data_IF_548008967941
#
_entry.id   IF_548008967941
#
_cell.length_a   1.000
_cell.length_b   1.000
_cell.length_c   1.000
_cell.angle_alpha   90.00
_cell.angle_beta   90.00
_cell.angle_gamma   90.00
#
_symmetry.space_group_name_H-M   'P 1'
#
loop_
_entity.id
_entity.type
_entity.pdbx_description
1 polymer ?
#
# COMPACT_ATOMS: atom_id res chain seq x y z
N UNK A 1 12.62 26.29 48.37
CA UNK A 1 12.37 27.71 47.59
C UNK A 1 13.37 28.02 46.74
N UNK A 2 13.47 27.94 45.45
CA UNK A 2 13.47 28.76 44.68
C UNK A 2 13.19 28.48 42.96
N UNK A 3 11.63 29.03 42.52
CA UNK A 3 11.22 29.26 41.31
C UNK A 3 11.90 30.12 40.41
N UNK A 4 11.83 29.47 39.15
CA UNK A 4 12.37 30.08 37.80
C UNK A 4 10.90 29.95 36.76
N UNK A 5 10.53 30.79 36.63
CA UNK A 5 9.37 31.02 36.21
C UNK A 5 9.34 31.34 34.16
N UNK A 6 8.52 30.60 33.65
CA UNK A 6 8.09 31.74 32.25
C UNK A 6 8.97 31.05 31.04
N UNK A 7 8.46 31.17 29.55
CA UNK A 7 6.94 31.58 29.10
C UNK A 7 6.67 31.07 27.63
N UNK A 8 5.28 30.76 27.71
CA UNK A 8 5.05 30.55 26.27
C UNK A 8 4.51 31.57 25.09
N UNK A 9 5.11 31.61 24.12
CA UNK A 9 4.72 32.42 23.18
C UNK A 9 4.34 31.90 21.90
N UNK A 10 3.19 31.63 21.50
CA UNK A 10 2.60 31.79 20.06
C UNK A 10 3.10 33.23 19.23
N UNK A 11 3.37 33.30 17.86
CA UNK A 11 3.96 34.05 16.82
C UNK A 11 2.42 33.33 15.38
N UNK A 12 1.50 34.52 16.23
CA UNK A 12 0.83 34.85 13.91
C UNK A 12 1.52 36.00 13.46
N UNK A 13 2.25 35.95 12.46
CA UNK A 13 2.18 36.74 11.64
C UNK A 13 1.39 36.79 10.31
N UNK A 14 0.52 37.91 10.11
CA UNK A 14 0.56 39.05 9.67
C UNK A 14 0.44 38.96 7.84
N UNK A 15 -1.13 38.87 7.45
CA UNK A 15 -1.19 39.75 6.02
C UNK A 15 -0.53 41.04 5.77
N UNK A 16 -0.02 41.39 4.81
CA UNK A 16 0.80 42.64 4.68
C UNK A 16 0.43 43.11 3.08
N UNK A 17 0.06 43.61 2.53
CA UNK A 17 -0.69 44.14 1.39
C UNK A 17 0.53 44.30 0.25
N UNK A 18 -0.12 44.51 -1.18
CA UNK A 18 0.14 45.66 -2.18
C UNK A 18 1.46 45.99 -2.77
N UNK A 19 2.06 45.64 -3.99
CA UNK A 19 2.46 46.60 -4.85
C UNK A 19 2.66 46.15 -5.86
N UNK A 20 1.77 47.52 -6.99
CA UNK A 20 2.11 47.22 -8.18
C UNK A 20 3.52 47.58 -9.06
N UNK A 21 3.97 46.85 -9.88
CA UNK A 21 5.09 47.55 -10.62
C UNK A 21 4.98 47.21 -12.09
N UNK A 22 4.50 48.33 -12.22
CA UNK A 22 4.63 48.13 -14.19
C UNK A 22 6.96 48.71 -14.54
N UNK A 23 7.13 47.64 -15.00
CA UNK A 23 8.19 48.08 -15.64
C UNK A 23 8.63 46.89 -16.64
N UNK A 24 9.31 47.42 -18.06
CA UNK A 24 9.54 46.92 -19.26
C UNK A 24 10.16 46.45 -19.80
N UNK A 25 10.43 45.35 -20.37
CA UNK A 25 11.58 45.12 -21.57
C UNK A 25 12.77 44.24 -20.70
N UNK A 26 12.90 43.09 -21.37
CA UNK A 26 14.22 42.69 -21.42
C UNK A 26 14.95 41.25 -21.08
N UNK A 27 15.46 40.37 -21.50
CA UNK A 27 15.47 38.74 -21.55
C UNK A 27 15.71 38.00 -20.41
N UNK A 28 14.36 36.75 -20.97
CA UNK A 28 14.86 35.44 -20.15
C UNK A 28 15.69 34.57 -20.14
N UNK A 29 16.66 34.52 -19.15
CA UNK A 29 17.33 33.49 -18.92
C UNK A 29 16.48 32.25 -18.45
N UNK A 30 16.46 30.97 -19.30
CA UNK A 30 16.00 29.63 -18.46
C UNK A 30 16.10 29.31 -17.24
N UNK A 31 14.89 29.26 -16.42
CA UNK A 31 15.15 28.45 -15.13
C UNK A 31 14.27 27.16 -15.62
N UNK A 32 14.11 25.81 -16.04
CA UNK A 32 13.31 24.96 -16.00
C UNK A 32 12.63 24.87 -14.52
N UNK A 33 11.45 25.04 -14.56
CA UNK A 33 10.53 24.65 -13.41
C UNK A 33 10.70 22.91 -13.28
N UNK A 34 11.05 22.78 -12.24
CA UNK A 34 10.80 21.08 -11.85
C UNK A 34 9.95 20.76 -11.09
N UNK A 35 8.65 20.71 -12.20
CA UNK A 35 7.03 20.65 -11.30
C UNK A 35 7.36 18.96 -10.91
N UNK A 36 7.78 19.35 -9.64
CA UNK A 36 7.65 18.17 -8.68
C UNK A 36 6.27 17.92 -8.37
N UNK A 37 5.21 17.41 -9.33
CA UNK A 37 3.94 16.93 -9.49
C UNK A 37 4.15 16.28 -8.15
N UNK A 38 3.24 16.77 -7.24
CA UNK A 38 2.07 16.73 -6.01
C UNK A 38 1.12 15.64 -6.35
N UNK A 39 1.12 14.59 -5.92
CA UNK A 39 0.13 13.41 -6.25
C UNK A 39 -1.68 13.97 -6.15
N UNK A 40 -2.07 14.28 -7.29
CA UNK A 40 -3.73 14.25 -7.51
C UNK A 40 -4.49 14.35 -6.24
N UNK A 41 -4.89 14.81 -5.94
CA UNK A 41 -5.66 14.13 -4.27
C UNK A 41 -7.04 13.79 -5.02
N UNK A 42 -7.20 12.17 -5.34
CA UNK A 42 -7.98 11.46 -5.37
C UNK A 42 -9.32 11.99 -4.89
N UNK A 43 -10.04 11.88 -5.89
CA UNK A 43 -11.23 12.76 -5.87
C UNK A 43 -11.99 11.53 -4.47
N UNK A 44 -12.67 12.30 -3.72
CA UNK A 44 -13.33 11.77 -2.31
C UNK A 44 -14.07 10.49 -2.46
N UNK A 45 -14.94 10.52 -3.48
CA UNK A 45 -15.17 8.88 -3.77
C UNK A 45 -14.35 7.75 -3.69
N UNK A 46 -13.03 8.24 -4.77
CA UNK A 46 -11.89 7.12 -4.53
C UNK A 46 -11.37 7.08 -3.18
N UNK A 47 -11.32 8.02 -2.82
CA UNK A 47 -10.39 7.83 -1.14
C UNK A 47 -11.42 7.27 -0.43
N UNK A 48 -12.48 7.04 -0.31
CA UNK A 48 -13.71 6.40 0.42
C UNK A 48 -14.09 5.02 -0.02
N UNK A 49 -13.57 4.62 -1.64
CA UNK A 49 -13.25 3.22 -1.97
C UNK A 49 -11.82 2.54 -2.00
N UNK A 50 -11.01 3.45 -1.77
CA UNK A 50 -9.54 3.11 -0.86
C UNK A 50 -9.84 2.81 0.21
N UNK A 51 -10.46 3.37 1.22
CA UNK A 51 -10.96 2.96 2.44
C UNK A 51 -11.53 1.89 2.60
N UNK A 52 -12.58 1.66 1.95
CA UNK A 52 -13.71 0.21 1.90
C UNK A 52 -12.71 -1.09 1.76
N UNK A 53 -11.99 -0.74 0.89
CA UNK A 53 -10.74 -1.68 0.28
C UNK A 53 -9.89 -1.81 1.38
N UNK A 54 -9.31 -0.97 2.26
CA UNK A 54 -8.37 -1.26 3.21
C UNK A 54 -9.18 -2.30 4.35
N UNK A 55 -10.03 -1.78 4.86
CA UNK A 55 -10.99 -2.60 5.54
C UNK A 55 -11.58 -4.06 5.19
N UNK A 56 -11.95 -4.05 3.85
CA UNK A 56 -12.32 -5.00 3.52
C UNK A 56 -11.11 -6.11 3.71
N UNK A 57 -9.63 -6.18 4.03
CA UNK A 57 -8.89 -7.34 4.33
C UNK A 57 -8.94 -7.20 5.97
N UNK A 58 -9.83 -6.59 6.65
CA UNK A 58 -9.28 -6.49 7.98
C UNK A 58 -10.22 -7.90 8.58
N UNK A 59 -11.58 -8.57 8.26
CA UNK A 59 -12.07 -9.59 8.46
C UNK A 59 -11.49 -11.17 7.88
N UNK A 60 -11.12 -11.67 6.48
CA UNK A 60 -11.21 -12.19 5.74
C UNK A 60 -9.59 -12.70 6.63
N UNK A 61 -8.22 -11.89 6.86
CA UNK A 61 -6.85 -11.77 6.97
C UNK A 61 -6.93 -12.98 8.38
N UNK A 62 -8.08 -12.96 8.97
CA UNK A 62 -8.31 -13.79 10.81
C UNK A 62 -8.07 -15.31 9.84
N UNK A 63 -8.33 -15.33 8.79
CA UNK A 63 -8.83 -16.90 8.29
C UNK A 63 -7.90 -17.13 7.54
N UNK A 64 -7.00 -16.56 7.02
CA UNK A 64 -5.98 -16.54 5.84
C UNK A 64 -6.45 -16.61 4.58
N UNK A 65 -7.48 -15.48 4.19
CA UNK A 65 -8.07 -15.52 2.99
C UNK A 65 -8.18 -14.12 2.68
N UNK A 66 -8.11 -13.64 1.12
CA UNK A 66 -8.44 -11.99 0.79
C UNK A 66 -9.35 -11.88 0.58
N UNK A 67 -10.06 -10.75 0.73
CA UNK A 67 -11.75 -10.08 -0.05
C UNK A 67 -11.48 -10.82 -1.33
N UNK A 68 -13.19 -11.25 -1.53
CA UNK A 68 -13.51 -11.72 -2.85
C UNK A 68 -12.70 -12.73 -3.65
N UNK A 69 -11.66 -13.23 -2.74
CA UNK A 69 -10.70 -14.63 -3.06
C UNK A 69 -11.11 -15.55 -1.97
N UNK A 70 -12.38 -15.83 -1.70
CA UNK A 70 -13.15 -16.50 -0.40
C UNK A 70 -12.72 -18.43 -0.99
N UNK A 71 -12.22 -19.24 -0.38
CA UNK A 71 -12.00 -20.38 -1.25
C UNK A 71 -10.46 -21.21 -0.58
N UNK A 72 -9.45 -19.66 -0.86
CA UNK A 72 -8.18 -19.87 -0.76
C UNK A 72 -7.38 -19.64 0.46
N UNK A 73 -7.29 -20.72 1.44
CA UNK A 73 -6.36 -20.33 2.78
C UNK A 73 -5.31 -21.13 2.81
N UNK A 74 -4.66 -19.87 3.48
CA UNK A 74 -2.73 -20.37 3.76
C UNK A 74 -2.70 -21.35 4.19
N UNK A 75 -1.84 -22.24 3.95
CA UNK A 75 -1.34 -23.60 4.99
C UNK A 75 -2.16 -24.46 4.38
N UNK A 76 -3.90 -24.22 3.81
CA UNK A 76 -4.53 -25.63 4.04
C UNK A 76 -4.97 -25.83 2.22
N UNK A 77 -5.22 -24.81 1.33
CA UNK A 77 -5.72 -24.59 0.23
C UNK A 77 -4.17 -25.53 -1.12
N UNK A 78 -4.62 -26.53 -1.61
CA UNK A 78 -3.82 -26.87 -2.85
C UNK A 78 -3.80 -26.32 -4.15
N UNK A 79 -2.67 -26.58 -4.67
CA UNK A 79 -2.27 -25.99 -5.90
C UNK A 79 -3.40 -26.60 -7.04
N UNK A 80 -3.56 -27.66 -7.37
CA UNK A 80 -4.74 -28.25 -7.66
C UNK A 80 -6.06 -27.38 -7.27
N UNK A 81 -6.09 -27.24 -6.36
CA UNK A 81 -7.65 -26.85 -6.09
C UNK A 81 -7.84 -25.18 -6.46
N UNK A 82 -6.59 -24.62 -6.40
CA UNK A 82 -6.50 -22.99 -7.25
C UNK A 82 -6.33 -23.30 -8.87
N UNK A 83 -6.28 -23.94 -9.35
CA UNK A 83 -5.93 -24.48 -10.76
C UNK A 83 -7.94 -24.79 -10.79
N UNK A 84 -8.39 -25.50 -10.48
CA UNK A 84 -9.95 -26.51 -10.44
C UNK A 84 -10.52 -24.54 -10.09
N UNK A 85 -10.46 -24.22 -9.40
CA UNK A 85 -11.42 -22.88 -9.26
C UNK A 85 -11.00 -21.89 -10.03
N UNK A 86 -10.06 -21.49 -10.63
CA UNK A 86 -9.99 -20.27 -11.10
C UNK A 86 -8.53 -20.33 -12.38
N UNK A 87 -8.87 -21.89 -12.81
CA UNK A 87 -7.88 -21.56 -14.19
C UNK A 87 -6.26 -21.66 -14.00
N UNK A 88 -5.35 -22.12 -14.90
CA UNK A 88 -3.99 -22.05 -14.82
C UNK A 88 -3.66 -20.59 -14.96
N UNK A 89 -2.34 -20.42 -14.30
CA UNK A 89 -1.75 -19.13 -13.73
C UNK A 89 -1.23 -18.58 -15.51
N UNK A 90 -1.43 -17.18 -15.74
CA UNK A 90 -0.94 -16.65 -16.83
C UNK A 90 0.29 -16.85 -17.06
N UNK A 91 0.92 -16.52 -16.24
CA UNK A 91 2.46 -16.53 -15.35
C UNK A 91 2.64 -18.11 -14.11
N UNK A 92 2.72 -19.26 -14.71
CA UNK A 92 3.14 -20.06 -13.43
C UNK A 92 4.76 -19.71 -13.16
N UNK A 93 5.13 -20.34 -12.21
CA UNK A 93 6.10 -20.31 -10.78
C UNK A 93 6.85 -21.46 -11.58
N UNK A 94 8.36 -20.79 -11.72
CA UNK A 94 9.41 -21.19 -12.54
C UNK A 94 10.01 -22.82 -11.54
N UNK A 95 10.31 -21.91 -9.79
CA UNK A 95 10.66 -22.92 -8.94
C UNK A 95 9.73 -22.96 -7.64
N UNK A 96 10.28 -23.54 -6.70
CA UNK A 96 9.68 -23.93 -5.36
C UNK A 96 9.63 -22.09 -4.36
N UNK A 97 9.89 -20.84 -4.70
CA UNK A 97 9.36 -19.67 -4.88
C UNK A 97 9.47 -18.91 -5.62
N UNK A 98 8.87 -19.15 -6.84
CA UNK A 98 7.90 -18.64 -7.86
C UNK A 98 6.76 -18.42 -7.31
N UNK A 99 5.90 -17.64 -7.85
CA UNK A 99 4.80 -17.22 -7.64
C UNK A 99 4.09 -17.89 -9.32
N UNK A 100 2.94 -18.33 -9.34
CA UNK A 100 1.45 -18.09 -9.97
C UNK A 100 0.53 -17.16 -9.74
N UNK A 101 1.20 -16.05 -11.01
CA UNK A 101 0.68 -14.59 -11.54
C UNK A 101 -0.35 -15.16 -12.40
N UNK A 102 -1.77 -14.27 -11.80
CA UNK A 102 -3.17 -14.01 -12.33
C UNK A 102 -3.04 -12.31 -12.47
N UNK A 103 -3.05 -11.90 -13.84
CA UNK A 103 -3.18 -10.68 -13.80
C UNK A 103 -4.33 -10.39 -13.38
N UNK A 104 -4.71 -8.50 -12.95
CA UNK A 104 -5.92 -8.10 -12.74
C UNK A 104 -6.56 -8.12 -14.45
N UNK A 105 -7.31 -8.36 -13.89
CA UNK A 105 -8.24 -7.99 -15.49
C UNK A 105 -9.62 -7.10 -15.36
N UNK A 106 -10.13 -6.49 -16.28
CA UNK A 106 -11.69 -5.43 -16.34
C UNK A 106 -12.13 -5.25 -14.85
N UNK A 107 -11.50 -4.70 -14.27
CA UNK A 107 -11.60 -4.07 -12.47
C UNK A 107 -11.55 -5.63 -12.06
N UNK A 108 -10.72 -6.57 -11.89
CA UNK A 108 -10.69 -8.11 -10.96
C UNK A 108 -9.14 -7.64 -10.64
N UNK A 109 -8.62 -8.07 -9.17
CA UNK A 109 -7.72 -7.25 -8.55
C UNK A 109 -6.37 -8.79 -9.17
N UNK A 110 -5.29 -8.32 -9.46
CA UNK A 110 -4.60 -9.78 -9.59
C UNK A 110 -4.19 -10.34 -8.17
N UNK A 111 -3.75 -11.58 -8.91
CA UNK A 111 -3.09 -12.10 -7.57
C UNK A 111 -1.76 -12.95 -7.96
N UNK A 112 -0.99 -13.08 -6.91
CA UNK A 112 0.06 -13.92 -6.86
C UNK A 112 0.26 -15.00 -5.82
N UNK A 113 0.32 -16.14 -6.13
CA UNK A 113 0.30 -17.36 -5.45
C UNK A 113 1.52 -18.15 -5.00
N UNK A 114 2.01 -18.59 -3.38
CA UNK A 114 3.06 -19.27 -3.65
C UNK A 114 2.59 -20.49 -2.78
N UNK A 115 3.58 -21.55 -3.20
CA UNK A 115 2.74 -22.78 -2.79
C UNK A 115 4.33 -23.86 -2.14
N UNK A 116 4.08 -24.42 -1.09
CA UNK A 116 4.71 -25.04 -0.35
C UNK A 116 4.36 -26.46 0.27
N UNK A 117 5.20 -27.61 -0.89
CA UNK A 117 4.47 -29.02 0.07
C UNK A 117 3.01 -28.81 -0.85
N UNK A 118 2.75 -28.54 -1.93
CA UNK A 118 1.40 -28.39 -2.75
C UNK A 118 0.32 -27.53 -1.84
N UNK A 119 0.70 -26.74 -0.99
CA UNK A 119 -0.13 -25.80 -0.06
C UNK A 119 0.42 -24.31 -0.57
N UNK A 120 -0.73 -23.35 -0.65
CA UNK A 120 -0.59 -22.02 -0.42
C UNK A 120 0.49 -21.69 0.65
N UNK A 121 1.69 -21.36 0.02
CA UNK A 121 2.59 -20.56 1.52
C UNK A 121 2.40 -19.25 1.66
N UNK A 122 2.14 -18.14 0.68
CA UNK A 122 1.83 -16.56 0.69
C UNK A 122 0.97 -16.38 -0.27
N UNK A 123 -0.10 -15.76 -0.30
CA UNK A 123 -0.86 -14.66 -1.38
C UNK A 123 -0.55 -13.23 -1.55
N UNK A 124 -0.19 -12.91 -2.72
CA UNK A 124 0.20 -11.59 -2.82
C UNK A 124 -1.15 -10.99 -3.42
N UNK A 125 -1.78 -9.74 -3.19
CA UNK A 125 -3.04 -9.28 -4.06
C UNK A 125 -2.01 -8.16 -4.68
N UNK A 126 -2.16 -7.70 -5.99
CA UNK A 126 -1.81 -6.28 -6.70
C UNK A 126 -3.05 -5.20 -6.83
N UNK A 127 -4.31 -5.44 -6.69
CA UNK A 127 -5.42 -4.59 -7.23
C UNK A 127 -5.45 -5.06 -7.77
N UNK A 128 -6.14 -3.84 -8.80
CA UNK A 128 -6.96 -3.25 -9.87
C UNK A 128 -5.60 -2.51 -10.80
N UNK A 129 -5.71 -2.72 -12.35
CA UNK A 129 -4.69 -2.08 -13.19
C UNK A 129 -5.57 -0.62 -13.51
N UNK A 130 -7.07 -0.69 -13.51
CA UNK A 130 -8.06 0.43 -13.81
C UNK A 130 -8.62 0.91 -12.12
N UNK A 131 -8.39 1.80 -12.33
CA UNK A 131 -9.29 3.00 -11.11
C UNK A 131 -8.02 2.69 -9.99
N UNK A 132 -6.68 2.20 -10.09
CA UNK A 132 -5.63 1.61 -9.11
C UNK A 132 -5.85 2.68 -7.81
N UNK A 133 -6.64 3.95 -8.07
CA UNK A 133 -6.46 5.24 -6.95
C UNK A 133 -8.17 4.77 -6.09
N UNK A 134 -8.77 4.17 -6.78
CA UNK A 134 -9.81 3.46 -5.75
C UNK A 134 -9.57 2.35 -4.78
N UNK A 135 -8.21 1.94 -4.80
CA UNK A 135 -7.74 0.49 -4.63
C UNK A 135 -6.30 0.77 -3.76
N UNK A 136 -5.22 0.22 -4.17
CA UNK A 136 -3.95 0.00 -3.41
C UNK A 136 -3.50 1.49 -3.75
N UNK A 137 -3.68 2.12 -4.83
CA UNK A 137 -3.10 3.21 -5.20
C UNK A 137 -3.63 5.03 -4.27
N UNK A 138 -4.74 4.20 -3.73
CA UNK A 138 -5.67 5.00 -2.93
C UNK A 138 -4.82 5.14 -1.58
N UNK A 139 -4.68 3.89 -0.86
CA UNK A 139 -4.58 3.15 0.24
C UNK A 139 -2.90 3.65 0.68
N UNK A 140 -2.81 4.67 1.78
CA UNK A 140 -1.76 5.30 2.06
C UNK A 140 -0.98 4.67 3.48
N UNK A 141 0.01 4.96 4.23
CA UNK A 141 0.14 4.24 5.24
C UNK A 141 -0.52 5.12 6.07
N UNK A 142 -0.22 6.28 5.93
CA UNK A 142 -1.57 7.20 7.36
C UNK A 142 -2.75 6.90 7.34
N UNK A 143 -3.42 5.80 6.35
CA UNK A 143 -4.90 5.73 6.33
C UNK A 143 -4.50 4.34 7.18
N UNK A 144 -3.64 3.06 6.06
CA UNK A 144 -3.55 2.07 7.31
C UNK A 144 -3.05 2.51 8.80
N UNK A 145 -2.49 3.17 9.25
CA UNK A 145 -1.92 3.40 10.93
C UNK A 145 -3.37 4.07 11.49
N UNK A 146 -4.06 4.99 10.98
CA UNK A 146 -5.09 5.54 11.90
C UNK A 146 -6.00 4.62 11.51
N UNK A 147 -6.38 3.91 10.35
CA UNK A 147 -7.59 2.60 11.08
C UNK A 147 -7.40 1.30 11.45
N UNK A 148 -6.00 0.70 11.41
CA UNK A 148 -6.03 -0.20 11.95
C UNK A 148 -4.67 0.13 12.85
N UNK A 149 -4.20 1.34 13.52
CA UNK A 149 -3.36 1.35 14.50
C UNK A 149 -2.15 1.14 14.35
N UNK A 150 -1.18 1.11 15.30
CA UNK A 150 0.41 1.29 14.88
C UNK A 150 0.29 -0.77 14.54
N UNK A 151 1.34 -0.67 13.57
CA UNK A 151 1.57 -2.04 13.12
C UNK A 151 2.30 -2.70 14.10
N UNK A 152 2.92 -4.34 14.30
CA UNK A 152 3.14 -4.69 14.90
C UNK A 152 4.79 -4.77 14.25
N UNK A 153 5.09 -4.65 12.66
CA UNK A 153 6.60 -4.03 12.59
C UNK A 153 6.73 -3.40 11.68
N UNK A 154 7.74 -2.24 11.36
CA UNK A 154 7.75 -1.41 9.89
C UNK A 154 9.09 -1.62 10.37
N UNK A 155 9.22 -2.02 8.51
CA UNK A 155 11.21 -2.36 7.82
C UNK A 155 10.77 -1.88 6.49
N UNK A 156 12.69 -1.67 6.15
CA UNK A 156 12.50 -1.00 4.74
C UNK A 156 13.42 -2.17 4.26
N UNK A 157 12.66 -2.57 3.20
CA UNK A 157 13.27 -4.03 2.82
C UNK A 157 14.28 -3.10 1.01
N UNK A 158 15.05 -3.92 1.04
CA UNK A 158 16.06 -3.63 -0.43
C UNK A 158 15.11 -4.39 -1.43
N UNK A 159 14.59 -3.94 -2.75
CA UNK A 159 14.43 -4.68 -3.57
C UNK A 159 15.18 -4.20 -4.96
N UNK A 160 16.27 -5.02 -5.07
CA UNK A 160 16.99 -4.34 -6.02
C UNK A 160 17.51 -3.18 -5.95
N UNK A 161 17.53 -2.08 -6.72
CA UNK A 161 18.00 -0.60 -6.59
C UNK A 161 16.66 0.23 -6.21
N UNK A 162 15.80 -0.40 -5.78
CA UNK A 162 14.29 0.47 -4.69
C UNK A 162 14.46 0.52 -3.30
N UNK A 163 14.29 0.91 -2.38
CA UNK A 163 14.35 1.32 -0.88
C UNK A 163 12.72 0.60 -0.86
N UNK A 164 11.94 -0.64 -0.48
CA UNK A 164 10.35 -0.88 -0.13
C UNK A 164 10.57 -0.61 1.24
N UNK A 165 8.98 -0.02 2.24
CA UNK A 165 8.83 -0.33 3.38
C UNK A 165 8.11 -1.02 3.21
N UNK A 166 7.93 -1.96 4.68
CA UNK A 166 7.08 -3.28 4.77
C UNK A 166 6.46 -3.02 6.25
N UNK A 167 5.15 -2.82 6.22
CA UNK A 167 4.18 -2.91 7.35
C UNK A 167 4.00 -4.02 7.84
N UNK A 168 3.79 -4.42 8.98
CA UNK A 168 3.25 -5.90 9.09
C UNK A 168 2.16 -6.05 10.20
N UNK A 169 1.11 -6.15 10.12
CA UNK A 169 -0.20 -6.78 11.09
C UNK A 169 -0.34 -7.91 11.22
N UNK A 170 -0.18 -8.28 12.44
CA UNK A 170 -0.53 -9.99 13.01
C UNK A 170 -2.04 -10.14 13.28
N UNK A 171 -2.71 -10.88 12.35
CA UNK A 171 -4.00 -11.13 12.52
C UNK A 171 -4.38 -12.45 12.58
N UNK A 172 -4.33 -13.18 13.93
CA UNK A 172 -4.42 -14.54 14.41
C UNK A 172 -3.34 -15.08 14.42
N UNK A 173 -3.89 -16.05 13.69
CA UNK A 173 -2.32 -17.15 13.05
C UNK A 173 -1.60 -16.37 11.82
N UNK A 174 -2.22 -15.63 10.75
CA UNK A 174 -1.78 -14.51 10.31
C UNK A 174 -0.97 -13.72 9.95
N UNK A 175 -0.57 -12.98 9.39
CA UNK A 175 -0.19 -11.74 9.04
C UNK A 175 -0.65 -11.14 7.87
N UNK A 176 -0.62 -9.85 7.54
CA UNK A 176 -0.89 -8.71 6.57
C UNK A 176 0.39 -8.44 6.68
N UNK A 177 1.05 -8.11 5.23
CA UNK A 177 2.43 -7.17 5.34
C UNK A 177 1.85 -6.40 4.29
N UNK A 178 2.22 -4.78 3.99
CA UNK A 178 1.81 -3.76 2.98
C UNK A 178 3.10 -3.66 2.63
N UNK A 179 3.35 -3.70 1.46
CA UNK A 179 4.42 -3.15 0.51
C UNK A 179 4.69 -2.04 -0.02
N UNK A 180 5.13 -1.36 0.37
CA UNK A 180 5.29 0.41 -0.57
C UNK A 180 6.23 0.31 -1.25
N UNK A 181 6.45 0.69 -2.53
CA UNK A 181 7.80 0.96 -3.43
C UNK A 181 8.20 2.10 -3.15
N UNK A 182 8.10 2.95 -1.89
CA UNK A 182 8.80 4.11 -1.53
C UNK A 182 8.79 4.21 0.15
N UNK A 183 9.81 4.59 0.66
CA UNK A 183 9.64 5.25 2.39
C UNK A 183 8.74 6.18 2.85
N UNK A 184 7.81 6.70 1.67
CA UNK A 184 7.00 7.78 2.34
C UNK A 184 5.34 7.48 2.64
N UNK A 185 5.36 6.10 1.95
CA UNK A 185 4.09 5.58 2.69
C UNK A 185 3.03 5.66 1.66
N UNK A 186 3.33 6.35 0.09
CA UNK A 186 1.77 6.60 -0.71
C UNK A 186 2.03 6.16 -1.83
N UNK A 187 2.90 4.89 -2.05
CA UNK A 187 2.78 3.85 -3.32
C UNK A 187 2.89 2.76 -2.95
N UNK A 188 1.55 1.95 -2.35
CA UNK A 188 1.24 0.36 -2.05
C UNK A 188 1.35 -0.21 -3.33
N UNK A 189 2.27 -1.25 -3.42
CA UNK A 189 2.53 -2.08 -4.54
C UNK A 189 1.64 -3.18 -4.51
N UNK A 190 1.76 -3.79 -3.25
CA UNK A 190 0.98 -5.27 -3.28
C UNK A 190 0.56 -5.03 -1.58
N UNK A 191 0.04 -5.98 -1.26
CA UNK A 191 -0.51 -6.48 -0.28
C UNK A 191 -0.39 -8.34 -0.23
N UNK A 192 0.86 -8.94 0.92
CA UNK A 192 1.21 -9.98 1.22
C UNK A 192 0.12 -10.53 2.13
N UNK A 193 -0.39 -12.18 2.28
CA UNK A 193 -1.04 -12.36 3.26
C UNK A 193 -0.13 -13.81 3.63
N UNK A 194 0.46 -14.20 4.86
CA UNK A 194 1.62 -15.27 4.88
C UNK A 194 1.13 -15.38 6.52
N UNK A 195 1.45 -16.91 6.52
CA UNK A 195 1.52 -17.17 8.01
C UNK A 195 2.38 -16.62 9.47
N UNK A 196 1.56 -16.00 10.44
CA UNK A 196 2.51 -15.61 11.34
C UNK A 196 3.70 -15.94 11.47
N UNK A 197 5.11 -15.02 11.41
CA UNK A 197 6.39 -15.24 11.29
C UNK A 197 6.69 -14.73 12.64
N UNK A 198 6.06 -13.35 13.07
CA UNK A 198 6.62 -12.60 14.42
C UNK A 198 6.11 -13.40 15.34
N UNK A 199 7.22 -13.73 16.49
CA UNK A 199 6.83 -14.55 17.93
C UNK A 199 6.56 -13.10 18.70
#
# INVERSE_FOLDING_TARGET
MNLYTSAKKTAIATVTAGTLVLSVAGALPSYAASTTAAPAAAPVDAHMKAFQTLMSFYKPALQGQFPNFHGFTIGSTSHETVIKAIGKAESPAKDADGFDVYHAEMGHPGYALNYKLDKIREMRYFGTSVERQTNLGGISLRMIVQHWGAPNQSVLIKAGKTVQKKLTYVRGKYQLEFIFNNTSGLDLDHINLVNKTIK
#
